data_IF_424334467567
#
_entry.id   IF_424334467567
#
_cell.length_a   1.000
_cell.length_b   1.000
_cell.length_c   1.000
_cell.angle_alpha   90.00
_cell.angle_beta   90.00
_cell.angle_gamma   90.00
#
_symmetry.space_group_name_H-M   'P 1'
#
loop_
_entity.id
_entity.type
_entity.pdbx_description
1 polymer ?
#
# COMPACT_ATOMS: atom_id res chain seq x y z
N UNK A 1 -9.91 -17.27 -9.99
CA UNK A 1 -10.19 -16.31 -8.56
C UNK A 1 -11.35 -15.96 -8.58
N UNK A 2 -11.84 -15.82 -7.82
CA UNK A 2 -13.63 -15.80 -7.43
C UNK A 2 -13.69 -14.12 -7.58
N UNK A 3 -14.37 -13.73 -8.36
CA UNK A 3 -15.01 -12.21 -8.93
C UNK A 3 -15.44 -11.91 -7.80
N UNK A 4 -16.77 -12.29 -7.15
CA UNK A 4 -17.61 -11.84 -6.20
C UNK A 4 -16.36 -11.11 -4.42
N UNK A 5 -15.35 -12.08 -4.33
CA UNK A 5 -14.45 -11.30 -3.69
C UNK A 5 -13.50 -10.14 -3.84
N UNK A 6 -12.73 -10.16 -5.15
CA UNK A 6 -12.45 -9.17 -5.78
C UNK A 6 -13.37 -7.81 -5.69
N UNK A 7 -14.60 -7.59 -5.73
CA UNK A 7 -16.01 -6.89 -5.55
C UNK A 7 -16.36 -6.71 -4.41
N UNK A 8 -16.00 -7.72 -3.34
CA UNK A 8 -15.96 -7.28 -1.67
C UNK A 8 -14.66 -6.67 -1.48
N UNK A 9 -13.57 -6.29 -2.01
CA UNK A 9 -13.05 -5.87 -1.38
C UNK A 9 -13.06 -4.08 -1.89
N UNK A 10 -13.34 -4.53 -3.19
CA UNK A 10 -13.26 -3.00 -4.03
C UNK A 10 -14.47 -2.06 -2.78
N UNK A 11 -15.50 -2.82 -2.83
CA UNK A 11 -16.23 -2.19 -1.91
C UNK A 11 -15.88 -2.01 -0.08
N UNK A 12 -15.81 -3.09 0.59
CA UNK A 12 -14.49 -2.71 1.42
C UNK A 12 -13.75 -1.85 1.38
N UNK A 13 -12.96 -1.71 0.73
CA UNK A 13 -11.68 -0.54 0.75
C UNK A 13 -12.26 0.62 0.57
N UNK A 14 -12.98 0.92 -0.16
CA UNK A 14 -13.53 2.01 -0.75
C UNK A 14 -12.46 2.25 -1.43
N UNK A 15 -12.41 3.94 -2.29
CA UNK A 15 -11.65 4.75 -2.91
C UNK A 15 -10.32 5.40 -2.30
N UNK A 16 -10.81 5.61 -0.86
CA UNK A 16 -9.21 5.80 0.01
C UNK A 16 -9.16 5.38 0.96
N UNK A 17 -8.10 4.67 1.55
CA UNK A 17 -7.30 4.81 2.25
C UNK A 17 -6.35 5.05 3.12
N UNK A 18 -5.53 4.75 4.24
CA UNK A 18 -4.39 5.43 4.78
C UNK A 18 -3.70 4.22 4.90
N UNK A 19 -1.86 4.45 4.25
CA UNK A 19 -1.04 3.95 4.71
C UNK A 19 -0.13 4.36 5.75
N UNK A 20 0.17 3.29 6.99
CA UNK A 20 1.21 4.00 7.95
C UNK A 20 2.07 2.52 8.67
N UNK A 21 3.55 2.87 8.91
CA UNK A 21 4.14 2.19 9.66
C UNK A 21 3.55 1.60 10.87
N UNK A 22 3.29 0.03 10.85
CA UNK A 22 2.97 -0.36 11.75
C UNK A 22 2.92 0.00 13.59
N UNK A 23 4.17 0.57 13.61
CA UNK A 23 4.59 0.87 14.96
C UNK A 23 3.85 2.20 15.70
N UNK A 24 3.61 3.11 14.45
CA UNK A 24 3.02 4.31 14.23
C UNK A 24 1.34 4.54 14.37
N UNK A 25 0.87 3.34 14.09
CA UNK A 25 -0.51 3.05 14.28
C UNK A 25 -1.31 2.45 15.98
N UNK A 26 -2.07 3.34 16.29
CA UNK A 26 -2.72 2.97 17.40
C UNK A 26 -4.42 2.82 17.35
N UNK A 27 -5.22 1.90 18.39
CA UNK A 27 -6.71 2.20 18.11
C UNK A 27 -7.35 3.05 17.99
N UNK A 28 -6.59 3.88 19.00
CA UNK A 28 -7.20 5.39 18.45
C UNK A 28 -7.17 6.33 17.24
N UNK A 29 -5.79 6.08 16.62
CA UNK A 29 -6.12 6.56 15.16
C UNK A 29 -6.71 5.60 14.32
N UNK A 30 -7.15 4.11 14.54
CA UNK A 30 -7.90 3.90 13.71
C UNK A 30 -9.29 4.11 13.88
N UNK A 31 -9.60 4.43 14.96
CA UNK A 31 -10.82 4.50 15.33
C UNK A 31 -11.53 6.23 14.59
N UNK A 32 -10.47 7.16 14.64
CA UNK A 32 -10.68 8.51 14.17
C UNK A 32 -10.54 8.41 12.62
N UNK A 33 -9.84 7.33 11.87
CA UNK A 33 -9.41 7.27 10.31
C UNK A 33 -10.89 7.15 10.15
N UNK A 34 -11.45 5.61 10.91
CA UNK A 34 -12.84 5.36 10.36
C UNK A 34 -13.88 6.57 10.40
N UNK A 35 -13.93 7.49 11.53
CA UNK A 35 -14.85 8.28 11.65
C UNK A 35 -14.56 9.09 10.58
N UNK A 36 -13.38 9.61 9.98
CA UNK A 36 -12.78 10.85 9.25
C UNK A 36 -13.58 9.88 7.65
N UNK A 37 -14.06 8.85 7.20
CA UNK A 37 -14.42 8.06 6.37
C UNK A 37 -13.47 7.01 5.27
N UNK A 38 -12.42 6.81 6.03
CA UNK A 38 -11.43 6.20 5.44
C UNK A 38 -12.10 5.02 5.47
N UNK A 39 -11.87 3.95 4.13
CA UNK A 39 -12.14 2.80 4.01
C UNK A 39 -11.40 1.58 4.85
N UNK A 40 -10.11 2.09 4.67
CA UNK A 40 -8.92 0.66 5.06
C UNK A 40 -7.91 1.82 5.71
N UNK A 41 -7.44 0.76 6.67
CA UNK A 41 -5.85 1.24 7.05
C UNK A 41 -4.36 0.21 6.51
N UNK A 42 -3.35 0.46 5.77
CA UNK A 42 -2.39 -0.31 5.54
C UNK A 42 -1.42 -0.29 6.46
N UNK A 43 -1.36 -1.32 6.89
CA UNK A 43 0.09 -1.46 8.45
C UNK A 43 1.44 -1.61 7.31
N UNK A 44 2.27 -1.16 6.88
CA UNK A 44 3.39 -0.98 6.70
C UNK A 44 4.51 -1.24 7.82
N UNK A 45 5.93 -1.63 6.59
CA UNK A 45 7.03 -1.54 7.78
C UNK A 45 6.92 -2.62 8.44
N UNK A 46 6.54 -3.87 7.48
CA UNK A 46 6.64 -5.74 7.58
C UNK A 46 5.86 -5.87 8.99
N UNK A 47 5.05 -6.22 9.72
CA UNK A 47 4.10 -6.45 10.45
C UNK A 47 4.83 -7.67 10.89
N UNK A 48 5.02 -8.10 11.98
CA UNK A 48 5.46 -9.84 12.53
C UNK A 48 4.13 -11.06 11.64
N UNK A 49 4.30 -12.38 12.01
CA UNK A 49 3.78 -12.84 11.68
C UNK A 49 2.06 -13.32 12.43
N UNK A 50 2.50 -12.88 13.44
CA UNK A 50 1.45 -13.10 14.45
C UNK A 50 0.28 -12.18 13.94
N UNK A 51 0.28 -11.06 13.86
CA UNK A 51 -0.47 -10.73 13.22
C UNK A 51 -1.02 -9.59 14.09
N UNK A 52 -0.54 -9.72 16.09
CA UNK A 52 -0.93 -8.92 16.81
C UNK A 52 -1.72 -7.88 16.76
N UNK A 53 -1.41 -6.33 16.14
CA UNK A 53 -1.44 -5.31 15.89
C UNK A 53 -3.15 -5.18 14.78
N UNK A 54 -3.49 -6.21 14.43
CA UNK A 54 -4.76 -6.48 13.85
C UNK A 54 -5.89 -6.41 14.45
N UNK A 55 -5.48 -7.35 15.68
CA UNK A 55 -6.80 -7.79 16.63
C UNK A 55 -7.03 -6.62 17.14
N UNK A 56 -5.89 -5.52 17.77
CA UNK A 56 -6.33 -4.39 18.69
C UNK A 56 -6.94 -3.21 17.61
N UNK A 57 -6.41 -3.63 16.38
CA UNK A 57 -7.04 -2.25 15.45
C UNK A 57 -8.46 -2.53 14.93
N UNK A 58 -9.04 -3.85 14.40
CA UNK A 58 -10.47 -4.06 14.01
C UNK A 58 -11.18 -4.17 15.59
N UNK A 59 -10.83 -4.28 16.96
CA UNK A 59 -11.48 -4.29 17.76
C UNK A 59 -12.55 -2.99 18.24
N UNK A 60 -11.40 -2.07 17.63
CA UNK A 60 -11.44 -0.39 18.25
C UNK A 60 -11.98 -0.10 17.25
N UNK A 61 -12.64 -0.69 15.79
CA UNK A 61 -13.50 -0.12 15.09
C UNK A 61 -14.46 -0.96 14.05
N UNK A 62 -15.21 -0.32 13.34
CA UNK A 62 -16.35 -0.82 13.24
C UNK A 62 -16.87 -1.73 11.65
N UNK A 63 -16.40 -0.92 10.83
CA UNK A 63 -16.51 -0.89 9.65
C UNK A 63 -15.33 -1.04 8.64
N UNK A 64 -14.00 -0.24 9.50
CA UNK A 64 -12.68 -0.27 9.06
C UNK A 64 -12.11 -1.25 8.49
N UNK A 65 -11.13 -1.50 7.06
CA UNK A 65 -10.90 -2.72 6.68
C UNK A 65 -9.03 -2.00 7.21
N UNK A 66 -8.60 -3.52 7.66
CA UNK A 66 -7.26 -3.89 7.80
C UNK A 66 -6.53 -4.45 6.80
N UNK A 67 -5.76 -3.75 6.50
CA UNK A 67 -4.72 -4.35 5.96
C UNK A 67 -2.65 -4.28 5.53
N UNK A 68 -2.50 -4.82 5.69
CA UNK A 68 -0.86 -5.21 5.58
C UNK A 68 -0.25 -5.17 4.67
N UNK A 69 0.51 -3.88 4.65
CA UNK A 69 1.20 -3.23 3.32
C UNK A 69 2.87 -3.11 3.72
N UNK A 70 3.47 -4.42 3.70
CA UNK A 70 3.16 -6.10 3.42
C UNK A 70 3.89 -6.63 4.84
N UNK A 71 3.47 -8.10 5.08
CA UNK A 71 4.08 -8.99 5.74
C UNK A 71 5.11 -9.66 4.67
N UNK A 72 6.95 -9.60 5.21
CA UNK A 72 7.60 -10.28 4.21
C UNK A 72 7.77 -11.53 4.64
N UNK A 73 7.58 -11.94 3.44
CA UNK A 73 7.95 -13.33 3.57
C UNK A 73 9.59 -14.28 4.00
N UNK A 74 10.22 -13.09 3.95
CA UNK A 74 11.64 -13.43 4.52
C UNK A 74 11.65 -13.89 5.83
N UNK A 75 10.93 -12.75 6.68
CA UNK A 75 10.84 -12.59 8.13
C UNK A 75 9.67 -13.60 8.88
N UNK A 76 8.87 -13.81 7.77
CA UNK A 76 7.54 -14.56 8.32
C UNK A 76 7.24 -15.74 7.93
N UNK A 77 6.86 -17.03 8.72
CA UNK A 77 6.81 -18.41 8.65
C UNK A 77 5.38 -18.15 7.75
N UNK A 78 5.18 -18.95 6.72
CA UNK A 78 3.31 -19.04 6.04
C UNK A 78 2.38 -19.45 7.15
N UNK A 79 3.22 -20.65 8.01
CA UNK A 79 2.38 -21.65 8.70
C UNK A 79 1.77 -20.35 9.79
N UNK A 80 2.93 -19.83 10.36
CA UNK A 80 1.86 -18.93 11.17
C UNK A 80 1.43 -17.61 10.96
N UNK A 81 1.80 -17.25 9.80
CA UNK A 81 0.64 -16.15 9.33
C UNK A 81 -0.50 -16.34 8.64
N UNK A 82 -0.57 -18.26 8.11
CA UNK A 82 -2.10 -18.95 7.89
C UNK A 82 -2.68 -18.71 9.34
N UNK A 83 -2.38 -19.44 10.47
CA UNK A 83 -2.83 -19.52 11.68
C UNK A 83 -3.09 -18.13 12.25
N UNK A 84 -2.63 -17.41 12.16
CA UNK A 84 -2.91 -15.86 12.53
C UNK A 84 -4.19 -15.43 11.47
N UNK A 85 -3.85 -15.60 10.29
CA UNK A 85 -4.97 -14.84 9.62
C UNK A 85 -6.57 -15.82 9.70
N UNK A 86 -6.59 -17.03 10.12
CA UNK A 86 -7.47 -18.02 10.79
C UNK A 86 -8.05 -16.94 11.48
N UNK A 87 -7.52 -17.08 12.96
CA UNK A 87 -7.67 -15.99 14.01
C UNK A 87 -8.55 -15.10 13.73
N UNK A 88 -8.04 -14.04 13.17
CA UNK A 88 -8.72 -12.83 12.77
C UNK A 88 -9.65 -12.79 12.08
N UNK A 89 -9.64 -13.76 11.01
CA UNK A 89 -11.07 -14.13 10.39
C UNK A 89 -12.09 -14.55 10.91
N UNK A 90 -12.01 -15.54 12.16
CA UNK A 90 -12.97 -16.26 12.85
C UNK A 90 -13.64 -15.13 13.61
N UNK A 91 -12.39 -13.99 14.11
CA UNK A 91 -13.19 -12.80 14.89
C UNK A 91 -13.71 -11.80 14.03
N UNK A 92 -13.41 -11.41 13.06
CA UNK A 92 -13.28 -10.14 12.18
C UNK A 92 -14.07 -10.57 10.63
N UNK A 93 -14.61 -11.66 10.17
CA UNK A 93 -14.82 -12.20 8.79
C UNK A 93 -15.27 -10.81 7.87
N UNK A 94 -14.25 -10.79 7.17
CA UNK A 94 -13.79 -10.30 5.78
C UNK A 94 -13.50 -8.51 5.91
N UNK A 95 -13.05 -8.34 7.04
CA UNK A 95 -12.50 -6.80 7.77
C UNK A 95 -10.98 -6.88 7.34
N UNK A 96 -10.21 -8.36 7.30
CA UNK A 96 -8.19 -8.25 7.22
C UNK A 96 -8.02 -8.92 5.56
N UNK A 97 -7.67 -8.06 5.35
CA UNK A 97 -6.61 -8.02 3.51
C UNK A 97 -5.04 -8.31 3.64
N UNK A 98 -4.60 -9.57 3.65
CA UNK A 98 -3.59 -9.87 3.62
C UNK A 98 -2.10 -9.81 2.87
N UNK A 99 -1.97 -8.36 3.38
CA UNK A 99 -0.51 -8.28 1.93
C UNK A 99 0.63 -8.69 2.24
N UNK A 100 0.97 -9.36 1.19
CA UNK A 100 1.99 -10.31 1.01
C UNK A 100 3.29 -9.75 0.32
N UNK A 101 4.60 -9.98 0.59
CA UNK A 101 5.92 -9.65 -0.47
C UNK A 101 6.99 -9.83 0.10
N UNK A 102 8.24 -9.57 -0.91
CA UNK A 102 9.69 -9.82 -0.65
C UNK A 102 10.36 -8.87 -0.14
N UNK A 103 10.15 -8.23 0.15
CA UNK A 103 10.79 -6.86 0.70
C UNK A 103 11.96 -6.82 -0.23
N UNK A 104 12.51 -6.21 0.78
CA UNK A 104 13.82 -5.36 -0.15
C UNK A 104 14.91 -6.32 -0.28
N UNK A 105 16.02 -6.62 -1.16
CA UNK A 105 17.02 -7.58 -0.99
C UNK A 105 17.90 -6.25 -0.53
N UNK A 106 18.40 -5.84 -0.54
CA UNK A 106 19.40 -4.55 0.53
C UNK A 106 18.99 -4.43 1.96
N UNK A 107 17.71 -5.51 2.52
CA UNK A 107 17.45 -5.10 3.71
C UNK A 107 17.08 -6.72 4.17
N UNK A 108 17.62 -7.97 3.02
CA UNK A 108 17.74 -9.47 3.28
C UNK A 108 18.67 -10.22 3.02
N UNK A 109 19.17 -10.67 4.28
CA UNK A 109 20.31 -11.88 4.23
C UNK A 109 20.14 -12.75 3.46
N UNK A 110 19.05 -13.23 2.92
CA UNK A 110 18.85 -14.71 2.12
C UNK A 110 18.10 -14.10 1.14
N UNK A 111 18.24 -13.25 -0.14
CA UNK A 111 17.30 -12.98 -1.32
C UNK A 111 17.42 -13.94 -2.32
N UNK A 112 16.74 -15.08 -2.40
CA UNK A 112 16.76 -15.66 -3.60
C UNK A 112 15.60 -15.95 -4.70
N UNK A 113 16.24 -16.08 -5.46
CA UNK A 113 14.53 -16.09 -6.75
C UNK A 113 13.12 -15.36 -6.03
N UNK A 114 13.33 -14.73 -5.62
CA UNK A 114 11.93 -13.83 -5.27
C UNK A 114 10.61 -14.04 -5.90
N UNK A 115 10.72 -14.48 -7.12
CA UNK A 115 9.43 -14.43 -7.95
C UNK A 115 8.83 -15.58 -7.26
N UNK A 116 10.04 -16.91 -7.36
CA UNK A 116 9.47 -18.31 -7.20
C UNK A 116 9.23 -18.72 -5.86
N UNK A 117 10.08 -17.79 -4.62
CA UNK A 117 10.05 -18.13 -3.07
C UNK A 117 8.39 -17.61 -3.26
N UNK A 118 7.78 -16.35 -3.57
CA UNK A 118 6.82 -15.64 -3.34
C UNK A 118 5.43 -16.45 -3.82
N UNK A 119 5.47 -17.08 -4.78
CA UNK A 119 4.92 -18.30 -5.24
C UNK A 119 4.57 -19.21 -4.57
N UNK A 120 5.47 -19.87 -4.02
CA UNK A 120 5.47 -20.80 -3.17
C UNK A 120 4.80 -20.45 -1.71
N UNK A 121 5.06 -19.27 -1.18
CA UNK A 121 4.86 -18.72 0.22
C UNK A 121 3.40 -18.75 -0.17
N UNK A 122 2.91 -18.24 -1.23
CA UNK A 122 1.44 -18.26 -1.60
C UNK A 122 0.66 -19.13 -1.71
N UNK A 123 1.70 -20.83 -2.18
CA UNK A 123 1.16 -21.66 -2.29
C UNK A 123 0.77 -22.41 -0.93
N UNK A 124 1.47 -21.94 0.21
CA UNK A 124 1.42 -22.71 1.52
C UNK A 124 0.59 -21.88 2.78
N UNK A 125 0.83 -20.55 2.42
CA UNK A 125 -0.65 -20.46 2.63
C UNK A 125 -2.37 -20.45 2.18
N UNK A 126 -2.07 -20.88 0.90
CA UNK A 126 -3.73 -21.35 0.17
C UNK A 126 -3.66 -22.80 1.15
N UNK A 127 -2.74 -23.52 0.25
CA UNK A 127 -2.75 -24.65 1.24
C UNK A 127 -3.40 -24.80 2.65
N UNK A 128 -3.22 -23.79 3.78
CA UNK A 128 -3.02 -23.93 5.14
C UNK A 128 -4.05 -23.03 5.19
N UNK A 129 -5.32 -22.60 4.11
CA UNK A 129 -6.41 -22.39 4.49
C UNK A 129 -6.96 -20.62 4.00
N UNK A 130 -5.73 -20.32 4.10
CA UNK A 130 -6.30 -18.34 3.73
C UNK A 130 -6.63 -18.33 2.08
N UNK A 131 -7.87 -17.91 2.05
CA UNK A 131 -8.03 -17.30 0.53
C UNK A 131 -7.26 -16.89 -0.31
N UNK A 132 -7.15 -17.35 -1.38
CA UNK A 132 -6.42 -16.12 -2.05
C UNK A 132 -7.19 -15.15 -2.75
N UNK A 133 -8.38 -14.85 -2.44
CA UNK A 133 -8.88 -14.05 -2.77
C UNK A 133 -9.07 -12.42 -1.60
N UNK A 134 -8.28 -13.61 -0.42
CA UNK A 134 -7.73 -12.72 0.80
C UNK A 134 -6.57 -11.99 0.83
N UNK A 135 -6.15 -12.06 -0.43
CA UNK A 135 -4.71 -11.67 -0.46
C UNK A 135 -4.22 -10.48 -1.15
N UNK A 136 -3.37 -9.39 -1.28
CA UNK A 136 -2.89 -8.59 -2.01
C UNK A 136 -1.55 -8.71 -2.27
N UNK A 137 -1.07 -8.65 -3.74
CA UNK A 137 0.71 -8.93 -3.59
C UNK A 137 1.86 -7.74 -3.61
N UNK A 138 2.89 -7.58 -3.10
CA UNK A 138 3.37 -6.29 -3.42
C UNK A 138 4.21 -6.31 -4.83
N UNK A 139 3.96 -5.80 -5.50
CA UNK A 139 4.01 -5.91 -7.10
C UNK A 139 4.59 -4.95 -7.71
N UNK A 140 5.80 -4.62 -8.54
CA UNK A 140 6.06 -3.52 -9.53
C UNK A 140 6.39 -3.96 -10.48
N UNK A 141 6.97 -5.15 -10.66
CA UNK A 141 7.50 -5.65 -12.32
C UNK A 141 6.02 -6.44 -12.84
N UNK A 142 6.33 -6.70 -14.17
CA UNK A 142 4.85 -7.38 -14.74
C UNK A 142 5.08 -8.86 -14.33
N UNK A 143 5.92 -9.14 -14.18
CA UNK A 143 5.82 -10.51 -13.89
C UNK A 143 5.04 -10.95 -12.44
N UNK A 144 5.34 -10.16 -10.98
CA UNK A 144 4.74 -9.98 -10.39
C UNK A 144 3.53 -9.63 -10.36
N UNK A 145 2.96 -8.80 -10.94
CA UNK A 145 1.75 -8.04 -11.26
C UNK A 145 0.79 -9.31 -11.95
N UNK A 146 1.32 -10.43 -12.78
CA UNK A 146 0.31 -11.38 -13.15
C UNK A 146 0.42 -12.22 -12.35
N UNK A 147 1.41 -12.32 -11.17
CA UNK A 147 1.49 -13.64 -10.10
C UNK A 147 0.20 -12.77 -9.07
N UNK A 148 0.06 -11.72 -8.82
CA UNK A 148 -0.81 -10.73 -7.92
C UNK A 148 -2.29 -11.62 -8.49
N UNK A 149 -2.53 -11.06 -9.90
CA UNK A 149 -3.86 -11.16 -10.53
C UNK A 149 -4.23 -12.18 -10.95
N UNK A 150 -3.27 -12.94 -10.56
CA UNK A 150 -3.83 -14.75 -10.99
C UNK A 150 -4.40 -15.83 -9.84
N UNK A 151 -3.42 -15.29 -8.73
CA UNK A 151 -3.13 -15.88 -7.79
C UNK A 151 -4.02 -15.34 -6.69
N UNK A 152 -4.17 -13.84 -6.30
CA UNK A 152 -4.73 -13.35 -5.39
C UNK A 152 -5.86 -12.37 -5.67
N UNK A 153 -6.14 -11.41 -4.91
CA UNK A 153 -7.04 -10.18 -5.09
C UNK A 153 -6.37 -9.24 -6.25
N UNK A 154 -5.41 -9.24 -6.21
CA UNK A 154 -4.80 -8.58 -6.41
C UNK A 154 -2.98 -7.96 -6.35
N UNK A 155 -3.02 -6.61 -6.73
CA UNK A 155 -1.25 -5.82 -6.37
C UNK A 155 -1.80 -4.78 -5.42
N UNK A 156 -0.74 -4.59 -4.41
CA UNK A 156 -0.14 -3.53 -3.76
C UNK A 156 0.57 -2.58 -4.21
N UNK A 157 0.72 -1.64 -5.26
CA UNK A 157 1.57 -1.39 -5.86
C UNK A 157 2.41 -0.20 -4.88
N UNK A 158 3.69 0.15 -4.30
CA UNK A 158 3.98 0.90 -3.71
C UNK A 158 4.95 2.16 -4.26
N UNK A 159 5.27 3.24 -4.14
CA UNK A 159 5.98 4.38 -4.40
C UNK A 159 5.75 4.38 -6.27
N UNK A 160 4.73 4.49 -6.39
CA UNK A 160 4.41 4.45 -7.84
C UNK A 160 4.00 6.02 -8.41
N UNK A 161 4.30 6.21 -9.71
CA UNK A 161 3.80 7.64 -10.46
C UNK A 161 2.29 6.74 -10.67
N UNK A 162 1.18 7.48 -11.08
CA UNK A 162 -0.09 7.36 -12.08
C UNK A 162 0.33 7.00 -12.82
N UNK A 163 1.33 7.47 -14.06
CA UNK A 163 1.64 6.24 -15.10
C UNK A 163 1.58 4.89 -15.18
N UNK A 164 2.12 4.34 -13.76
CA UNK A 164 2.70 3.24 -13.25
C UNK A 164 0.95 2.24 -13.40
N UNK A 165 0.09 2.93 -12.88
CA UNK A 165 -1.19 2.19 -12.23
C UNK A 165 -1.92 2.02 -13.51
N UNK A 166 -1.61 2.56 -14.46
CA UNK A 166 -2.09 3.18 -16.11
C UNK A 166 -1.73 1.92 -16.86
N UNK A 167 -0.22 1.59 -16.89
CA UNK A 167 0.12 0.36 -17.11
C UNK A 167 0.06 -1.18 -16.70
N UNK A 168 -0.01 -1.05 -15.17
CA UNK A 168 -0.35 -2.21 -14.45
C UNK A 168 -1.71 -2.38 -14.91
N UNK A 169 -2.76 -1.53 -14.95
CA UNK A 169 -4.35 -1.54 -15.28
C UNK A 169 -4.47 -2.73 -16.82
N UNK A 170 -3.56 -1.85 -17.79
CA UNK A 170 -3.36 -2.77 -18.96
C UNK A 170 -2.67 -3.99 -19.12
N UNK A 171 -1.80 -3.95 -18.15
CA UNK A 171 -0.76 -5.47 -17.76
C UNK A 171 -1.91 -6.30 -17.68
N UNK A 172 -3.02 -6.44 -16.58
CA UNK A 172 -3.72 -7.06 -15.62
C UNK A 172 -5.06 -7.44 -16.04
N UNK A 173 -5.63 -6.65 -16.69
CA UNK A 173 -7.29 -6.28 -17.15
C UNK A 173 -8.04 -5.63 -16.20
N UNK A 174 -9.33 -5.57 -16.23
CA UNK A 174 -9.86 -4.71 -15.33
C UNK A 174 -10.51 -5.73 -14.20
N UNK A 175 -10.29 -6.94 -13.79
CA UNK A 175 -10.87 -7.50 -12.61
C UNK A 175 -9.75 -7.96 -11.67
N UNK A 176 -8.55 -8.01 -11.84
CA UNK A 176 -7.82 -8.06 -10.72
C UNK A 176 -7.64 -6.57 -9.79
N UNK A 177 -7.45 -6.49 -8.16
CA UNK A 177 -7.66 -5.60 -7.44
C UNK A 177 -6.11 -4.65 -7.76
N UNK A 178 -6.21 -3.10 -7.74
CA UNK A 178 -4.92 -2.36 -7.77
C UNK A 178 -5.18 -1.48 -6.54
N UNK A 179 -4.41 -1.43 -5.24
CA UNK A 179 -4.38 -0.47 -4.28
C UNK A 179 -3.38 0.00 -4.29
N UNK A 180 -3.25 1.08 -4.59
CA UNK A 180 -2.04 1.76 -4.74
C UNK A 180 -1.55 2.47 -3.72
N UNK A 181 -0.21 2.47 -2.88
CA UNK A 181 0.22 3.27 -2.31
C UNK A 181 0.83 4.69 -3.11
N UNK A 182 0.07 5.87 -2.29
CA UNK A 182 0.80 7.06 -2.86
C UNK A 182 0.83 8.20 -1.62
N UNK A 183 1.98 8.88 -1.65
CA UNK A 183 2.49 9.31 -0.73
C UNK A 183 1.91 10.92 -0.64
N UNK A 184 1.57 11.98 0.18
CA UNK A 184 0.93 13.30 0.24
C UNK A 184 1.78 14.18 1.51
N UNK A 185 1.80 15.35 1.00
CA UNK A 185 2.01 16.78 1.96
C UNK A 185 1.06 17.50 1.40
N UNK A 186 0.30 18.08 2.77
CA UNK A 186 -0.46 19.27 2.67
C UNK A 186 0.21 20.55 3.09
N UNK A 187 0.74 20.70 1.66
CA UNK A 187 1.87 21.91 1.52
C UNK A 187 1.53 22.84 0.07
N UNK A 188 1.06 24.18 0.45
CA UNK A 188 1.13 24.80 -1.49
C UNK A 188 2.28 25.28 -1.81
N UNK A 189 3.53 25.46 -1.32
CA UNK A 189 4.31 25.81 -1.28
C UNK A 189 5.29 24.24 -1.80
N UNK A 190 5.41 24.72 -3.47
CA UNK A 190 6.15 23.09 -3.78
C UNK A 190 7.84 22.90 -3.13
N UNK A 191 8.24 24.05 -2.80
CA UNK A 191 9.46 23.86 -2.20
C UNK A 191 9.44 23.06 -0.94
N UNK A 192 8.56 23.90 -0.02
CA UNK A 192 8.27 23.33 1.33
C UNK A 192 7.74 21.79 0.81
N UNK A 193 6.66 21.76 0.45
CA UNK A 193 6.42 20.01 0.34
C UNK A 193 8.05 18.66 0.03
N UNK A 194 8.39 19.57 -1.01
CA UNK A 194 9.43 18.35 -1.35
C UNK A 194 10.51 18.50 -0.14
N UNK A 195 10.89 19.53 0.64
CA UNK A 195 11.58 19.02 1.64
C UNK A 195 11.12 18.30 2.50
N UNK A 196 9.86 18.42 2.87
CA UNK A 196 9.53 17.36 3.89
C UNK A 196 9.28 15.34 2.98
N UNK A 197 8.85 16.07 1.86
CA UNK A 197 8.46 14.85 0.70
C UNK A 197 9.63 13.91 0.01
N UNK A 198 10.48 14.81 -0.23
CA UNK A 198 11.87 13.80 -0.86
C UNK A 198 12.99 13.34 0.36
N UNK A 199 13.01 13.31 1.09
CA UNK A 199 14.03 12.46 1.84
C UNK A 199 13.12 11.50 2.56
N UNK A 200 11.83 10.64 2.22
CA UNK A 200 11.09 9.82 2.19
C UNK A 200 11.04 9.29 0.91
N UNK A 201 11.13 9.73 -0.32
CA UNK A 201 11.20 9.02 -1.63
C UNK A 201 12.99 8.57 -1.91
N UNK A 202 13.90 9.56 -1.05
CA UNK A 202 15.35 9.49 -1.64
C UNK A 202 16.05 8.19 -0.96
N UNK A 203 15.70 8.08 0.51
CA UNK A 203 16.04 7.15 1.29
C UNK A 203 14.99 5.81 2.19
N UNK A 204 14.66 4.97 1.56
CA UNK A 204 15.82 4.00 1.30
C UNK A 204 15.69 4.10 -0.46
N UNK A 205 14.68 4.10 -0.68
CA UNK A 205 13.86 3.73 -2.30
C UNK A 205 14.75 3.93 -3.44
N UNK A 206 15.62 5.47 -3.60
CA UNK A 206 16.46 5.31 -4.76
C UNK A 206 17.68 4.61 -4.54
N UNK A 207 18.04 3.94 -3.39
CA UNK A 207 18.81 3.28 -3.28
C UNK A 207 18.71 1.46 -3.93
N UNK A 208 17.60 1.56 -3.60
CA UNK A 208 16.86 0.29 -3.87
C UNK A 208 16.62 -0.41 -5.73
N UNK A 209 16.88 -1.32 -6.01
CA UNK A 209 17.21 -1.86 -6.98
C UNK A 209 16.14 -2.04 -7.92
N UNK A 210 15.09 -2.41 -6.81
CA UNK A 210 13.76 -2.56 -7.35
C UNK A 210 12.68 -1.65 -7.93
N UNK A 211 13.08 -0.45 -7.34
CA UNK A 211 12.38 0.55 -6.63
C UNK A 211 12.99 1.74 -8.66
N UNK A 212 14.78 1.72 -8.33
CA UNK A 212 14.85 2.47 -9.73
C UNK A 212 14.87 1.63 -11.02
N UNK A 213 14.85 -0.21 -10.96
CA UNK A 213 14.39 -0.54 -11.99
C UNK A 213 12.87 -0.20 -12.55
N UNK A 214 12.16 -0.06 -12.01
CA UNK A 214 10.75 0.38 -12.25
C UNK A 214 10.17 1.40 -12.36
N UNK A 215 10.91 2.55 -12.03
CA UNK A 215 10.68 4.09 -12.42
C UNK A 215 11.69 4.36 -14.06
N UNK A 216 12.87 3.27 -13.84
CA UNK A 216 13.62 3.60 -15.32
C UNK A 216 12.71 2.96 -16.71
N UNK A 217 12.11 1.67 -16.07
CA UNK A 217 10.86 1.32 -17.12
C UNK A 217 9.78 1.87 -17.39
N UNK A 218 9.31 3.31 -16.68
CA UNK A 218 8.40 4.08 -16.86
C UNK A 218 9.02 5.26 -17.25
N UNK A 219 10.20 5.25 -17.76
CA UNK A 219 10.74 6.41 -18.71
C UNK A 219 11.88 7.13 -17.99
N UNK A 220 12.04 7.56 -16.30
CA UNK A 220 12.41 8.00 -15.50
C UNK A 220 14.40 7.86 -16.15
N UNK A 221 14.45 9.02 -16.42
CA UNK A 221 16.28 8.53 -16.77
C UNK A 221 16.96 8.83 -15.31
N UNK A 222 18.29 8.82 -15.26
CA UNK A 222 19.57 8.34 -14.56
C UNK A 222 19.37 9.76 -14.03
N UNK A 223 19.78 10.84 -14.76
CA UNK A 223 19.46 12.00 -13.94
C UNK A 223 18.53 12.50 -12.70
N UNK A 224 17.22 12.05 -13.31
CA UNK A 224 16.00 11.70 -12.08
C UNK A 224 16.16 11.09 -10.99
N UNK A 225 16.86 9.83 -11.24
CA UNK A 225 17.15 9.30 -10.16
C UNK A 225 18.37 9.03 -9.32
N UNK A 226 19.34 9.88 -10.01
CA UNK A 226 20.74 10.61 -9.00
C UNK A 226 20.17 11.31 -7.46
N UNK A 227 20.82 10.86 -7.05
CA UNK A 227 20.88 11.67 -5.17
C UNK A 227 20.65 13.23 -5.46
N UNK A 228 19.83 13.56 -5.07
CA UNK A 228 18.58 13.47 -4.07
C UNK A 228 17.76 13.11 -4.97
N UNK A 229 17.96 12.94 -6.24
CA UNK A 229 15.89 12.88 -7.26
C UNK A 229 15.85 13.98 -7.60
N UNK A 230 15.21 14.20 -8.71
CA UNK A 230 15.11 15.22 -9.40
C UNK A 230 13.56 15.77 -8.55
N UNK A 231 13.09 16.94 -8.78
CA UNK A 231 12.18 17.69 -8.70
C UNK A 231 11.01 17.61 -9.15
N UNK A 232 10.68 16.86 -10.71
CA UNK A 232 10.20 16.34 -11.52
C UNK A 232 9.57 14.56 -11.14
N UNK A 233 10.62 14.05 -10.45
CA UNK A 233 10.52 12.56 -10.04
C UNK A 233 9.75 13.23 -8.97
N UNK A 234 10.11 13.46 -7.59
CA UNK A 234 9.24 13.58 -6.22
C UNK A 234 7.90 13.84 -6.28
N UNK A 235 7.63 14.90 -7.44
CA UNK A 235 5.99 15.72 -7.98
C UNK A 235 5.14 14.39 -7.93
N UNK A 236 6.30 14.08 -9.30
CA UNK A 236 5.22 12.51 -9.47
C UNK A 236 4.98 11.21 -8.57
N UNK A 237 5.97 11.23 -7.17
CA UNK A 237 6.03 10.09 -6.53
C UNK A 237 5.24 11.06 -4.70
N UNK A 238 4.88 12.02 -5.02
CA UNK A 238 4.36 12.75 -3.71
C UNK A 238 3.33 13.57 -3.95
N UNK A 239 1.99 13.51 -3.82
CA UNK A 239 0.88 14.95 -4.09
C UNK A 239 1.60 16.03 -3.23
N UNK A 240 1.26 16.92 -3.65
CA UNK A 240 1.22 18.21 -2.76
C UNK A 240 0.46 19.45 -2.97
N UNK A 241 0.48 20.21 -2.31
CA UNK A 241 -0.89 21.11 -2.25
C UNK A 241 -2.11 21.47 -1.35
N UNK A 242 -2.49 22.31 -1.92
CA UNK A 242 -3.96 22.12 -0.47
C UNK A 242 -4.82 21.16 -0.38
N UNK A 243 -5.48 20.77 0.49
CA UNK A 243 -6.52 19.62 0.24
C UNK A 243 -6.98 18.86 -1.11
N UNK A 244 -7.78 19.99 -1.46
CA UNK A 244 -8.21 19.59 -3.26
C UNK A 244 -7.38 19.25 -4.06
N UNK A 245 -6.24 20.04 -3.87
CA UNK A 245 -5.23 19.35 -4.89
C UNK A 245 -4.42 18.32 -4.56
N UNK A 246 -4.25 18.04 -3.48
CA UNK A 246 -4.00 16.78 -2.89
C UNK A 246 -4.93 15.59 -3.39
N UNK A 247 -6.02 15.70 -3.06
CA UNK A 247 -7.27 14.66 -3.78
C UNK A 247 -7.32 14.75 -5.13
N UNK A 248 -7.04 15.93 -6.32
CA UNK A 248 -6.91 15.70 -7.57
C UNK A 248 -5.99 14.71 -8.09
N UNK A 249 -5.10 15.10 -7.85
CA UNK A 249 -3.52 14.19 -8.02
C UNK A 249 -4.25 12.55 -7.52
N UNK A 250 -4.30 12.79 -5.88
CA UNK A 250 -4.23 11.24 -5.78
C UNK A 250 -6.05 10.47 -7.02
N UNK A 251 -6.34 11.09 -6.60
CA UNK A 251 -7.96 10.94 -7.87
C UNK A 251 -7.46 10.55 -9.00
N UNK A 252 -6.10 10.82 -9.46
CA UNK A 252 -5.20 10.35 -10.94
C UNK A 252 -5.01 8.98 -10.89
N UNK A 253 -5.21 8.15 -9.98
CA UNK A 253 -4.64 6.36 -9.54
C UNK A 253 -6.36 6.14 -10.39
N UNK A 254 -7.27 6.46 -9.18
CA UNK A 254 -8.57 6.12 -9.54
C UNK A 254 -8.28 6.06 -11.20
N UNK A 255 -8.44 7.19 -11.68
CA UNK A 255 -8.90 7.49 -13.41
C UNK A 255 -8.13 6.62 -14.11
N UNK A 256 -6.53 6.51 -13.44
CA UNK A 256 -5.65 5.37 -14.18
C UNK A 256 -6.04 4.09 -14.06
N UNK A 257 -6.92 3.68 -13.19
CA UNK A 257 -7.76 2.52 -13.20
C UNK A 257 -7.08 1.69 -11.75
N UNK A 258 -6.27 2.48 -10.60
CA UNK A 258 -7.02 1.77 -9.48
C UNK A 258 -8.23 1.46 -8.93
N UNK A 259 -8.16 0.57 -8.11
CA UNK A 259 -9.42 0.28 -7.34
C UNK A 259 -9.62 1.10 -6.04
N UNK A 260 -8.30 1.28 -5.27
CA UNK A 260 -8.21 2.13 -4.32
C UNK A 260 -6.69 2.59 -4.13
N UNK A 261 -6.68 4.26 -3.58
CA UNK A 261 -5.50 4.48 -3.30
C UNK A 261 -5.34 4.62 -1.55
N UNK A 262 -4.32 3.97 -0.79
CA UNK A 262 -3.81 3.76 0.50
C UNK A 262 -2.79 5.22 0.43
N UNK A 263 -3.23 6.58 1.32
CA UNK A 263 -2.40 7.40 1.30
C UNK A 263 -1.41 7.49 2.38
N UNK A 264 -0.37 7.60 1.93
CA UNK A 264 1.03 7.80 2.98
C UNK A 264 1.20 9.15 3.42
N UNK A 265 0.31 9.99 4.64
CA UNK A 265 0.51 11.49 4.73
C UNK A 265 1.46 11.42 5.09
N UNK A 266 2.66 12.52 4.73
CA UNK A 266 3.83 12.88 5.41
C UNK A 266 3.57 14.32 6.14
N UNK A 267 4.28 14.30 7.23
CA UNK A 267 3.98 15.93 7.85
C UNK A 267 5.28 16.39 8.89
N UNK A 268 5.40 17.58 8.70
CA UNK A 268 5.88 18.04 9.50
C UNK A 268 6.07 17.28 11.21
N UNK A 269 7.31 16.93 11.53
CA UNK A 269 7.63 16.59 13.25
C UNK A 269 6.78 18.05 13.91
N UNK A 270 5.59 16.96 15.07
CA UNK A 270 4.94 17.81 15.90
C UNK A 270 3.52 17.85 15.43
N UNK A 271 3.25 17.19 13.90
CA UNK A 271 2.52 18.13 13.34
C UNK A 271 0.39 17.78 13.93
N UNK A 272 -0.29 18.16 13.90
CA UNK A 272 -1.48 17.75 13.94
C UNK A 272 -1.99 16.57 13.26
N UNK A 273 -2.05 14.91 13.53
CA UNK A 273 -2.05 14.28 12.52
C UNK A 273 -3.34 13.85 12.20
N UNK A 274 -4.24 13.74 12.92
CA UNK A 274 -5.34 13.33 13.07
C UNK A 274 -6.61 14.53 12.22
N UNK A 275 -5.42 16.04 13.00
CA UNK A 275 -6.40 17.02 12.15
C UNK A 275 -5.95 17.14 10.50
N UNK A 276 -4.68 16.77 10.09
CA UNK A 276 -4.34 16.96 8.88
C UNK A 276 -4.93 15.72 7.95
N UNK A 277 -5.46 14.75 8.45
CA UNK A 277 -6.09 13.58 7.81
C UNK A 277 -7.59 13.65 7.81
N UNK A 278 -7.98 14.43 8.76
CA UNK A 278 -9.46 15.56 8.59
C UNK A 278 -9.50 16.56 7.11
N UNK A 279 -8.43 17.31 7.21
CA UNK A 279 -8.46 18.15 6.25
C UNK A 279 -8.13 17.31 4.45
N UNK A 280 -7.82 16.24 4.95
CA UNK A 280 -7.32 15.34 3.56
C UNK A 280 -8.60 14.63 3.16
N UNK A 281 -9.70 14.36 4.09
CA UNK A 281 -10.61 14.01 3.96
C UNK A 281 -11.86 14.50 3.57
N UNK A 282 -11.51 15.66 3.85
CA UNK A 282 -12.56 16.56 3.01
C UNK A 282 -12.29 17.38 1.80
N UNK A 283 -11.04 17.33 1.87
CA UNK A 283 -10.67 17.70 -0.04
C UNK A 283 -11.15 16.44 -0.68
N UNK A 284 -10.79 15.31 -0.15
CA UNK A 284 -11.25 13.59 -0.89
C UNK A 284 -12.81 13.87 -1.16
N UNK A 285 -13.84 14.61 -0.02
CA UNK A 285 -14.92 14.36 -0.10
C UNK A 285 -15.45 13.28 0.34
N UNK A 286 -14.87 12.32 1.48
CA UNK A 286 -15.20 11.35 2.32
C UNK A 286 -15.78 11.87 3.76
N UNK A 287 -15.18 12.47 4.13
CA UNK A 287 -16.05 13.38 5.44
C UNK A 287 -17.21 13.28 5.89
#
# INVERSE_FOLDING_TARGET
>A
MDIAMRQHWRERLGRFGVWRGAWQVTPGLAAALEQLGFGALWLGSSPGADLAAVDELLAATSTLTIATGIVNMWDSDPHQVAASFARIESAWPGRFLLGVGAGHREATRQYDKPYDTLARYVGTLIADGVPGGSMALAALGPKMLRLAAERTAGAHPYLVPVSYTRQARQLIGPEPLIATEHKAVLEADPAAARAIGRPRVRRPYLGLVNYTSNLRRLGWSDADLADPGSDALIDALVAHGDPAQVAAQLTGHLTAGADHVCVQLLTAEGADLVGSYRKLAEGLGIS
#
